data_IF_731894375852
#
_entry.id   IF_731894375852
#
_cell.length_a   1.000
_cell.length_b   1.000
_cell.length_c   1.000
_cell.angle_alpha   90.00
_cell.angle_beta   90.00
_cell.angle_gamma   90.00
#
_symmetry.space_group_name_H-M   'P 1'
#
loop_
_entity.id
_entity.type
_entity.pdbx_description
1 polymer ?
#
# COMPACT_ATOMS: atom_id res chain seq x y z
N UNK A 1 -6.26 -12.22 -5.82
CA UNK A 1 -6.12 -12.67 -4.57
C UNK A 1 -5.92 -11.24 -3.58
N UNK A 2 -6.32 -11.22 -2.63
CA UNK A 2 -5.67 -9.98 -1.52
C UNK A 2 -5.40 -10.97 -0.23
N UNK A 3 -4.81 -10.64 0.77
CA UNK A 3 -4.50 -10.79 1.93
C UNK A 3 -3.20 -10.81 2.46
N UNK A 4 -2.36 -11.69 3.12
CA UNK A 4 -0.82 -11.12 3.70
C UNK A 4 -0.14 -12.61 3.57
N UNK A 5 1.06 -12.18 3.74
CA UNK A 5 1.83 -13.13 4.09
C UNK A 5 2.97 -12.47 5.11
N UNK A 6 2.87 -13.62 6.34
CA UNK A 6 4.00 -12.99 7.20
C UNK A 6 5.01 -14.08 7.58
N UNK A 7 6.23 -13.44 7.80
CA UNK A 7 7.58 -14.35 8.28
C UNK A 7 8.58 -14.03 8.86
N UNK A 8 8.79 -14.67 9.65
CA UNK A 8 9.57 -14.36 10.72
C UNK A 8 10.88 -15.04 10.31
N UNK A 9 12.13 -14.27 9.39
CA UNK A 9 13.18 -14.78 9.44
C UNK A 9 14.59 -13.95 9.92
N UNK A 10 15.58 -15.12 9.93
CA UNK A 10 17.21 -14.99 10.35
C UNK A 10 17.89 -14.29 9.62
N UNK A 11 18.29 -13.27 10.29
CA UNK A 11 19.49 -12.85 9.56
C UNK A 11 20.37 -12.50 10.11
N UNK A 12 21.55 -13.07 10.28
CA UNK A 12 22.75 -13.37 10.78
C UNK A 12 22.22 -13.75 12.16
N UNK A 13 22.68 -13.08 13.53
CA UNK A 13 22.41 -13.44 14.58
C UNK A 13 20.36 -13.14 15.20
N UNK A 14 20.31 -11.83 14.25
CA UNK A 14 18.91 -11.23 14.51
C UNK A 14 17.91 -11.98 13.74
N UNK A 15 16.54 -11.87 14.35
CA UNK A 15 15.13 -12.44 13.85
C UNK A 15 13.97 -10.67 13.21
N UNK A 16 14.02 -10.89 12.27
CA UNK A 16 12.71 -9.75 11.73
C UNK A 16 11.86 -10.44 11.49
N UNK A 17 10.70 -9.75 10.90
CA UNK A 17 9.47 -10.21 11.24
C UNK A 17 9.19 -9.15 9.91
N UNK A 18 8.80 -10.11 8.57
CA UNK A 18 7.86 -9.54 7.12
C UNK A 18 6.27 -9.80 7.41
N UNK A 19 6.31 -8.65 7.21
CA UNK A 19 4.46 -8.49 6.22
C UNK A 19 4.29 -8.19 5.28
N UNK A 20 3.91 -8.81 4.19
CA UNK A 20 3.83 -8.83 2.58
C UNK A 20 2.41 -8.83 2.69
N UNK A 21 1.71 -7.39 2.20
CA UNK A 21 0.28 -7.33 2.18
C UNK A 21 -0.28 -7.10 0.84
N UNK A 22 -1.57 -7.56 0.32
CA UNK A 22 -2.09 -7.22 -0.90
C UNK A 22 -3.41 -6.83 -0.75
N UNK A 23 -3.79 -5.50 -0.22
CA UNK A 23 -5.80 -5.40 0.49
C UNK A 23 -6.18 -5.15 -0.77
N UNK A 24 -7.30 -5.20 -0.25
CA UNK A 24 -8.54 -5.01 -1.33
C UNK A 24 -8.67 -4.14 -2.45
N UNK A 25 -9.05 -4.64 -3.58
CA UNK A 25 -8.93 -3.45 -4.57
C UNK A 25 -10.25 -2.71 -4.41
N UNK A 26 -10.19 -1.59 -4.14
CA UNK A 26 -11.38 -0.92 -4.08
C UNK A 26 -12.25 -0.88 -5.67
N UNK A 27 -11.51 -1.20 -6.85
CA UNK A 27 -12.32 -1.58 -8.10
C UNK A 27 -12.56 0.24 -8.78
N UNK A 28 -12.06 1.10 -8.11
CA UNK A 28 -12.38 2.08 -8.87
C UNK A 28 -11.48 2.31 -10.29
N UNK A 29 -12.41 2.13 -11.12
CA UNK A 29 -12.26 2.39 -12.56
C UNK A 29 -12.52 4.15 -12.85
N UNK A 30 -10.99 4.93 -12.59
CA UNK A 30 -11.13 6.33 -12.70
C UNK A 30 -11.77 6.87 -14.20
N UNK A 31 -11.30 5.60 -15.33
CA UNK A 31 -11.58 6.17 -16.69
C UNK A 31 -13.29 6.24 -16.69
N UNK A 32 -14.30 5.14 -16.16
CA UNK A 32 -15.54 4.66 -16.52
C UNK A 32 -16.29 6.32 -15.81
N UNK A 33 -15.83 6.98 -14.59
CA UNK A 33 -16.10 7.88 -14.23
C UNK A 33 -16.08 9.35 -14.86
N UNK A 34 -15.27 9.28 -15.60
CA UNK A 34 -15.30 10.72 -16.46
C UNK A 34 -15.81 10.60 -18.27
N UNK A 35 -15.51 9.64 -18.68
CA UNK A 35 -16.60 9.26 -19.75
C UNK A 35 -17.86 9.91 -19.65
N UNK A 36 -18.65 9.11 -18.94
CA UNK A 36 -20.09 9.34 -18.76
C UNK A 36 -20.69 10.96 -18.14
N UNK A 37 -19.64 11.41 -17.95
CA UNK A 37 -19.99 13.36 -18.02
C UNK A 37 -20.41 14.32 -18.92
N UNK A 38 -19.78 13.50 -19.93
CA UNK A 38 -20.35 14.02 -21.19
C UNK A 38 -21.37 13.92 -22.21
N UNK A 39 -22.06 12.87 -21.46
CA UNK A 39 -23.53 12.08 -22.12
C UNK A 39 -24.52 12.70 -20.69
N UNK A 40 -25.30 13.75 -21.20
CA UNK A 40 -26.15 14.33 -20.13
C UNK A 40 -27.39 13.68 -19.93
N UNK A 41 -26.98 12.32 -19.40
CA UNK A 41 -27.48 11.38 -18.61
C UNK A 41 -27.96 11.10 -17.36
N UNK A 42 -28.71 11.57 -16.51
CA UNK A 42 -29.25 12.33 -15.01
C UNK A 42 -29.24 10.82 -14.40
N UNK A 43 -30.28 9.88 -15.43
CA UNK A 43 -30.04 8.77 -14.55
C UNK A 43 -29.45 7.94 -14.31
N UNK A 44 -28.88 7.59 -15.23
CA UNK A 44 -27.78 6.49 -15.32
C UNK A 44 -26.01 7.21 -14.64
N UNK A 45 -26.18 8.40 -14.15
CA UNK A 45 -25.58 9.10 -13.29
C UNK A 45 -25.68 8.94 -12.08
N UNK A 46 -26.63 9.15 -11.46
CA UNK A 46 -27.43 8.24 -10.30
C UNK A 46 -27.11 7.00 -9.93
N UNK A 47 -27.57 6.23 -10.77
CA UNK A 47 -27.46 5.02 -10.23
C UNK A 47 -26.03 4.41 -10.49
N UNK A 48 -24.87 5.08 -11.62
CA UNK A 48 -23.28 4.43 -11.44
C UNK A 48 -22.93 5.36 -10.14
N UNK A 49 -22.78 6.35 -9.16
CA UNK A 49 -22.57 6.97 -8.33
C UNK A 49 -22.98 6.41 -7.13
N UNK A 50 -24.26 5.48 -7.45
CA UNK A 50 -24.78 4.45 -6.60
C UNK A 50 -23.64 3.11 -6.16
N UNK A 51 -23.49 2.60 -7.64
CA UNK A 51 -22.44 1.68 -7.96
C UNK A 51 -20.67 1.73 -7.06
N UNK A 52 -20.75 3.25 -7.36
CA UNK A 52 -19.49 3.54 -6.84
C UNK A 52 -19.23 3.59 -5.40
N UNK A 53 -20.51 4.40 -4.34
CA UNK A 53 -20.40 4.63 -3.12
C UNK A 53 -20.52 2.62 -2.37
N UNK A 54 -21.30 2.15 -3.60
CA UNK A 54 -21.34 1.14 -2.66
C UNK A 54 -19.99 0.23 -2.62
N UNK A 55 -19.46 0.13 -4.17
CA UNK A 55 -18.14 -0.29 -4.14
C UNK A 55 -17.22 0.33 -3.25
N UNK A 56 -16.68 1.58 -3.05
CA UNK A 56 -15.98 1.96 -1.97
C UNK A 56 -16.28 1.46 -0.26
N UNK A 57 -17.54 1.86 -0.04
CA UNK A 57 -18.44 1.26 1.10
C UNK A 57 -17.63 -0.48 1.36
N UNK A 58 -17.79 -1.28 0.84
CA UNK A 58 -17.81 -2.75 0.77
C UNK A 58 -16.03 -2.82 0.64
N UNK A 59 -15.14 -1.79 0.21
CA UNK A 59 -13.71 -1.69 -0.26
C UNK A 59 -13.20 -1.31 1.54
N UNK A 60 -13.88 -0.40 1.95
CA UNK A 60 -13.24 0.34 2.93
C UNK A 60 -14.04 -1.13 4.47
N UNK A 61 -14.68 -1.67 4.24
CA UNK A 61 -14.90 -2.81 5.48
C UNK A 61 -14.16 -3.78 5.33
N UNK A 62 -13.84 -3.84 3.98
CA UNK A 62 -12.71 -5.28 3.66
C UNK A 62 -11.15 -4.66 4.65
N UNK A 63 -10.69 -3.70 4.20
CA UNK A 63 -10.02 -3.07 4.65
C UNK A 63 -9.32 -2.94 6.10
N UNK A 64 -10.75 -2.42 6.64
CA UNK A 64 -11.05 -2.77 7.95
C UNK A 64 -10.30 -3.77 8.68
N UNK A 65 -10.94 -5.11 8.45
CA UNK A 65 -10.78 -6.24 8.37
C UNK A 65 -9.40 -6.94 8.24
N UNK A 66 -8.51 -6.73 7.28
CA UNK A 66 -7.43 -6.60 6.86
C UNK A 66 -6.46 -6.14 7.41
N UNK A 67 -6.73 -4.73 7.82
CA UNK A 67 -5.68 -3.71 8.94
C UNK A 67 -6.11 -3.89 10.24
N UNK A 68 -6.96 -4.67 10.59
CA UNK A 68 -7.34 -4.92 12.48
C UNK A 68 -6.15 -6.16 12.63
N UNK A 69 -6.40 -7.19 11.47
CA UNK A 69 -5.06 -8.05 11.40
C UNK A 69 -3.77 -7.83 11.63
N UNK A 70 -3.39 -7.25 10.46
CA UNK A 70 -2.20 -6.27 10.56
C UNK A 70 -1.76 -5.67 11.76
N UNK A 71 -2.48 -4.75 12.45
CA UNK A 71 -2.17 -4.26 13.31
C UNK A 71 -1.97 -5.16 14.16
N UNK A 72 -2.18 -6.04 14.39
CA UNK A 72 -2.64 -7.47 15.98
C UNK A 72 -0.87 -7.83 15.65
N UNK A 73 -0.36 -7.76 14.60
CA UNK A 73 0.63 -8.40 14.14
C UNK A 73 1.97 -7.23 14.26
N UNK A 74 1.76 -6.29 13.92
CA UNK A 74 2.36 -4.81 14.10
C UNK A 74 2.47 -4.64 15.84
N UNK A 75 1.89 -4.74 16.35
CA UNK A 75 1.96 -4.55 17.98
C UNK A 75 1.82 -5.43 18.68
N UNK A 76 2.25 -7.08 18.35
CA UNK A 76 2.38 -8.27 19.23
C UNK A 76 3.70 -8.36 18.64
N UNK A 77 4.89 -7.76 17.39
CA UNK A 77 5.76 -8.39 17.51
C UNK A 77 6.85 -8.35 18.30
N UNK A 78 7.47 -9.43 18.78
CA UNK A 78 8.83 -9.63 19.42
C UNK A 78 10.14 -8.74 18.36
N UNK A 79 9.65 -8.77 17.02
CA UNK A 79 10.84 -8.73 16.31
C UNK A 79 10.75 -7.45 15.50
N UNK A 80 11.90 -6.95 15.19
CA UNK A 80 12.09 -5.57 14.06
C UNK A 80 11.09 -5.78 13.17
N UNK A 81 10.25 -4.97 12.60
CA UNK A 81 9.41 -5.01 11.72
C UNK A 81 9.97 -4.68 10.10
N UNK A 82 9.19 -5.19 9.09
CA UNK A 82 8.85 -4.72 7.69
C UNK A 82 7.87 -5.08 7.40
N UNK A 83 6.97 -3.85 6.68
CA UNK A 83 5.39 -4.33 6.38
C UNK A 83 5.90 -3.55 4.81
N UNK A 84 4.88 -5.02 3.70
CA UNK A 84 5.78 -3.93 2.44
C UNK A 84 4.22 -4.41 1.68
N UNK A 85 4.36 -3.77 0.38
CA UNK A 85 3.48 -4.38 -0.56
C UNK A 85 2.21 -3.51 -0.80
N UNK A 86 1.55 -3.84 -1.95
CA UNK A 86 -0.43 -3.01 -2.44
C UNK A 86 -0.81 -2.99 -1.37
N UNK A 87 -1.47 -1.23 -1.05
CA UNK A 87 -2.03 -1.08 0.08
C UNK A 87 -3.47 -0.90 -0.71
N UNK A 88 -3.29 -0.68 -2.14
CA UNK A 88 -4.51 -0.57 -2.57
C UNK A 88 -5.43 1.01 -2.67
N UNK A 89 -4.26 1.72 -1.88
CA UNK A 89 -4.43 3.04 -1.41
C UNK A 89 -3.74 3.93 -1.42
N UNK A 90 -3.59 5.15 -1.83
CA UNK A 90 -2.65 6.06 -1.98
C UNK A 90 -1.92 6.71 -0.31
N UNK A 91 -0.88 7.46 -0.32
CA UNK A 91 -0.93 7.94 0.71
C UNK A 91 -1.49 8.40 1.86
N UNK A 92 -2.50 9.37 1.61
CA UNK A 92 -3.57 10.07 1.79
C UNK A 92 -4.44 9.26 2.29
N UNK A 93 -4.96 7.86 2.25
CA UNK A 93 -5.85 6.30 3.04
C UNK A 93 -5.71 6.05 4.12
N UNK A 94 -6.71 5.51 4.63
CA UNK A 94 -6.99 4.97 6.02
C UNK A 94 -6.00 4.50 6.32
N UNK A 95 -5.84 2.91 5.76
CA UNK A 95 -5.02 1.70 5.75
C UNK A 95 -3.22 2.32 6.01
N UNK A 96 -2.60 3.05 4.81
CA UNK A 96 -1.67 4.32 5.25
C UNK A 96 -1.50 4.79 5.97
N UNK A 97 -2.24 5.58 6.37
CA UNK A 97 -2.66 6.33 7.47
C UNK A 97 -1.84 5.36 8.90
N UNK A 98 -2.68 4.65 9.28
CA UNK A 98 -2.84 3.11 10.57
C UNK A 98 -1.78 2.61 10.67
N UNK A 99 -1.49 2.53 9.59
CA UNK A 99 0.01 1.45 9.45
C UNK A 99 1.30 2.78 10.12
N UNK A 100 1.15 4.18 9.21
CA UNK A 100 2.35 5.51 9.94
C UNK A 100 2.64 5.58 10.78
N UNK A 101 1.13 5.61 11.51
CA UNK A 101 1.01 5.53 13.06
C UNK A 101 2.24 5.35 13.92
N UNK A 102 2.73 3.98 13.41
CA UNK A 102 3.36 3.39 14.28
C UNK A 102 4.94 2.81 13.65
N UNK A 103 4.92 3.03 12.45
CA UNK A 103 5.98 2.59 11.45
C UNK A 103 6.71 3.96 10.62
N UNK A 104 7.86 3.88 10.43
CA UNK A 104 7.97 5.01 9.35
C UNK A 104 7.86 4.37 7.94
N UNK A 105 7.35 5.39 6.86
CA UNK A 105 7.43 5.20 5.60
C UNK A 105 8.75 5.15 5.08
N UNK A 106 9.38 4.19 4.17
CA UNK A 106 10.55 3.87 3.39
C UNK A 106 10.52 5.21 2.30
N UNK A 107 9.66 5.49 1.79
CA UNK A 107 9.57 6.45 0.52
C UNK A 107 9.98 7.97 0.89
N UNK A 108 8.80 8.16 2.80
CA UNK A 108 8.65 9.64 2.91
C UNK A 108 10.52 9.95 3.84
N UNK A 109 11.23 8.51 3.91
CA UNK A 109 12.44 8.46 4.70
C UNK A 109 13.67 8.93 3.96
N UNK A 110 13.52 8.20 2.67
CA UNK A 110 14.53 8.07 1.68
C UNK A 110 14.02 8.33 0.03
N UNK A 111 12.97 8.63 -0.18
CA UNK A 111 12.33 8.26 -1.32
C UNK A 111 12.81 9.78 -2.47
N UNK A 112 12.74 9.55 -3.69
CA UNK A 112 13.16 10.94 -4.01
C UNK A 112 11.97 10.77 -5.41
N UNK A 113 11.39 11.95 -5.83
CA UNK A 113 10.13 12.31 -6.68
C UNK A 113 8.88 12.05 -6.17
N UNK A 114 8.14 11.60 -7.17
CA UNK A 114 6.65 11.18 -6.86
C UNK A 114 6.75 9.92 -6.30
N UNK A 115 7.73 8.45 -7.12
CA UNK A 115 7.48 7.57 -6.35
C UNK A 115 6.00 6.56 -6.82
N UNK A 116 5.63 7.10 -7.69
CA UNK A 116 4.38 6.62 -8.27
C UNK A 116 4.62 4.93 -9.12
N UNK A 117 3.62 3.78 -8.24
CA UNK A 117 3.83 2.39 -8.63
C UNK A 117 3.08 1.84 -9.27
N UNK A 118 2.50 2.58 -10.11
CA UNK A 118 1.11 1.97 -10.67
C UNK A 118 2.01 2.44 -12.43
N UNK A 119 2.10 0.99 -12.95
CA UNK A 119 2.33 1.18 -14.73
C UNK A 119 1.31 1.70 -15.98
N UNK A 120 0.10 1.89 -15.22
CA UNK A 120 -1.17 1.65 -15.44
C UNK A 120 -1.88 2.78 -15.71
N UNK A 121 -2.79 3.56 -16.28
CA UNK A 121 -3.74 4.67 -16.01
C UNK A 121 -4.09 5.03 -14.92
N UNK A 122 -4.17 5.78 -13.97
CA UNK A 122 -3.88 6.92 -14.23
C UNK A 122 -2.06 7.67 -14.09
N UNK A 123 -1.47 6.01 -13.83
CA UNK A 123 0.38 6.31 -13.71
C UNK A 123 1.01 7.23 -12.42
N UNK A 124 -0.16 8.11 -12.22
CA UNK A 124 0.66 9.05 -11.28
C UNK A 124 -0.27 8.85 -9.45
N UNK A 125 -0.15 7.67 -9.51
CA UNK A 125 -0.62 6.80 -7.92
C UNK A 125 0.54 6.07 -7.56
N UNK A 126 1.22 6.24 -6.30
CA UNK A 126 1.65 5.39 -5.11
C UNK A 126 0.57 4.47 -4.62
N UNK A 127 0.61 3.16 -4.91
CA UNK A 127 -0.46 2.15 -4.03
C UNK A 127 0.36 1.24 -3.08
N UNK A 128 2.10 1.00 -3.76
CA UNK A 128 2.88 0.26 -3.34
C UNK A 128 4.00 0.79 -2.50
N UNK A 129 4.00 0.17 -1.26
CA UNK A 129 4.68 0.63 -0.07
C UNK A 129 5.45 0.01 0.94
N UNK A 130 6.18 0.45 1.35
CA UNK A 130 7.06 -0.23 2.39
C UNK A 130 7.56 0.53 4.02
N UNK A 131 6.85 0.02 4.77
CA UNK A 131 6.90 0.85 6.23
C UNK A 131 7.84 -0.47 7.01
N UNK A 132 8.65 0.57 8.05
CA UNK A 132 9.23 -0.06 9.07
C UNK A 132 9.44 0.67 10.58
N UNK A 133 9.63 -0.42 11.54
CA UNK A 133 10.01 -0.23 13.01
C UNK A 133 11.73 0.98 13.29
N UNK A 134 11.54 1.51 14.05
CA UNK A 134 12.52 2.49 14.78
C UNK A 134 13.61 1.53 15.11
N UNK A 135 13.84 0.03 14.58
CA UNK A 135 14.68 -0.54 14.96
C UNK A 135 15.63 -0.61 13.60
N UNK A 136 15.00 -0.52 12.67
CA UNK A 136 15.88 0.14 11.35
C UNK A 136 16.36 1.30 10.91
N UNK A 137 17.46 1.57 9.92
CA UNK A 137 17.53 2.67 9.32
C UNK A 137 17.55 2.37 7.98
N UNK A 138 16.77 3.46 7.29
CA UNK A 138 16.90 3.09 6.00
C UNK A 138 17.94 3.47 5.32
N UNK A 139 18.37 2.97 3.98
CA UNK A 139 19.38 3.24 3.65
C UNK A 139 19.60 3.99 1.97
N UNK A 140 18.59 2.86 1.34
CA UNK A 140 18.03 3.66 0.49
C UNK A 140 16.19 3.39 0.09
N UNK A 141 15.58 3.86 -0.93
CA UNK A 141 14.15 3.57 -1.75
C UNK A 141 14.25 3.93 -2.74
N UNK A 142 14.05 3.53 -3.62
CA UNK A 142 13.49 4.14 -5.21
C UNK A 142 11.82 2.42 -5.71
N UNK A 143 11.58 3.32 -6.81
CA UNK A 143 11.10 3.17 -7.52
C UNK A 143 11.50 2.62 -8.87
N UNK A 144 11.74 1.30 -9.16
CA UNK A 144 12.56 0.70 -10.41
C UNK A 144 11.14 0.89 -11.70
N UNK A 145 11.44 2.05 -12.29
CA UNK A 145 11.01 3.01 -12.86
C UNK A 145 10.99 2.12 -15.21
N UNK A 146 12.13 1.31 -14.81
CA UNK A 146 12.67 1.01 -16.23
C UNK A 146 11.99 -0.11 -16.29
N UNK A 147 11.51 -0.86 -15.35
CA UNK A 147 11.09 -2.36 -15.25
C UNK A 147 9.60 -2.48 -15.18
N UNK A 148 9.37 -2.73 -16.53
CA UNK A 148 7.56 -2.55 -16.87
C UNK A 148 6.77 -3.72 -17.53
N UNK A 149 7.36 -5.00 -16.61
CA UNK A 149 6.58 -6.31 -17.01
C UNK A 149 5.34 -6.36 -15.92
N UNK A 150 5.14 -5.51 -15.66
CA UNK A 150 3.49 -5.57 -14.85
C UNK A 150 3.05 -4.28 -14.72
N UNK A 151 1.89 -4.00 -14.49
CA UNK A 151 1.20 -2.91 -13.91
C UNK A 151 1.43 -2.63 -12.75
N UNK A 152 2.39 -3.12 -12.34
CA UNK A 152 3.19 -2.29 -11.32
C UNK A 152 4.34 -1.89 -11.23
N UNK A 153 5.08 -0.58 -10.66
CA UNK A 153 6.52 -0.95 -10.92
C UNK A 153 7.32 -1.20 -9.42
N UNK A 154 8.35 -2.13 -9.77
CA UNK A 154 8.75 -2.64 -8.58
C UNK A 154 9.79 -1.67 -7.69
N UNK A 155 9.61 -1.73 -6.13
CA UNK A 155 10.22 -0.77 -4.92
C UNK A 155 10.79 -1.30 -4.50
N UNK A 156 12.19 -0.69 -4.18
CA UNK A 156 13.43 -1.46 -3.66
C UNK A 156 13.66 -0.69 -2.12
N UNK A 157 13.73 -1.43 -1.56
CA UNK A 157 14.01 -0.51 0.03
C UNK A 157 15.21 -1.46 0.38
N UNK A 158 16.47 -0.40 0.68
CA UNK A 158 17.39 -0.71 1.54
C UNK A 158 18.10 -0.89 2.93
N UNK A 159 17.94 -1.47 4.21
CA UNK A 159 17.56 -1.35 5.17
C UNK A 159 18.92 -1.85 6.09
N UNK A 160 19.07 -1.00 7.00
CA UNK A 160 20.25 -1.72 8.27
C UNK A 160 19.28 -2.26 9.87
N UNK A 161 19.55 -3.05 10.41
CA UNK A 161 19.10 -3.07 11.41
C UNK A 161 19.84 -2.27 12.53
N UNK A 162 19.42 -1.36 13.41
CA UNK A 162 20.48 -0.91 14.06
C UNK A 162 20.94 -2.20 15.77
N UNK A 163 22.22 -1.68 15.53
CA UNK A 163 22.61 -2.83 17.22
C UNK A 163 23.05 -1.41 17.81
N UNK A 164 22.15 -1.97 19.52
CA UNK A 164 22.60 -1.47 20.87
C UNK A 164 24.29 -1.10 20.62
#
# INVERSE_FOLDING_TARGET
SNGYLLADIVVEKDTIRIINVQLWSMGIRVGKVTGNIREQDYSNAKKEGRGILASLKKGFINHKREMDQINRFIQKSPYPILVMGDLNETPYGWAYGTIRERLKNGFEEAGNGFGFTLNRSPYVVRIDNQFFSDDFKILNFETLSKIKYSDHLPVLGTYQLKHE
#
